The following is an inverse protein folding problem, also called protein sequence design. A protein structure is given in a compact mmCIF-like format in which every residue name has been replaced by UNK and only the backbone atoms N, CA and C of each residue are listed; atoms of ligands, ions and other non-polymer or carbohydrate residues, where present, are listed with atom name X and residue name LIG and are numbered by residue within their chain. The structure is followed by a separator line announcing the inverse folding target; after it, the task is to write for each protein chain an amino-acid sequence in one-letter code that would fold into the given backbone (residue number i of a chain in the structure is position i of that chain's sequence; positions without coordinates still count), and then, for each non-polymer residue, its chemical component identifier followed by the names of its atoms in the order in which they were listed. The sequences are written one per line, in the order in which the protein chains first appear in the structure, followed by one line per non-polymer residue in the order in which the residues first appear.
data_IF_304633829782
#
_entry.id   IF_304633829782
#
_cell.length_a   1.000
_cell.length_b   1.000
_cell.length_c   1.000
_cell.angle_alpha   90.00
_cell.angle_beta   90.00
_cell.angle_gamma   90.00
#
_symmetry.space_group_name_H-M   'P 1'
#
loop_
_entity.id
_entity.type
_entity.pdbx_description
1 polymer ?
#
# COMPACT_ATOMS: atom_id res chain seq x y z
N UNK A 1 36.03 55.66 -27.54
CA UNK A 1 35.29 55.32 -26.31
C UNK A 1 34.91 54.12 -26.40
N UNK A 2 35.35 53.07 -25.29
CA UNK A 2 34.90 51.91 -25.80
C UNK A 2 33.15 51.51 -24.85
N UNK A 3 32.81 51.02 -25.63
CA UNK A 3 31.09 50.27 -25.12
C UNK A 3 30.83 49.58 -24.83
N UNK A 4 31.37 49.33 -23.65
CA UNK A 4 31.61 47.58 -22.90
C UNK A 4 29.67 47.56 -22.48
N UNK A 5 29.16 46.55 -23.16
CA UNK A 5 27.97 45.76 -23.24
C UNK A 5 27.73 44.89 -22.34
N UNK A 6 27.64 45.44 -20.54
CA UNK A 6 27.06 44.24 -20.02
C UNK A 6 25.77 43.49 -20.10
N UNK A 7 26.11 42.27 -20.90
CA UNK A 7 25.04 41.50 -20.89
C UNK A 7 24.97 40.72 -19.43
N UNK A 8 23.93 41.39 -18.49
CA UNK A 8 23.00 40.68 -16.99
C UNK A 8 22.45 39.56 -17.99
N UNK A 9 23.35 38.19 -17.79
CA UNK A 9 21.77 37.12 -17.84
C UNK A 9 21.54 37.36 -15.79
N UNK A 10 20.49 37.19 -16.39
CA UNK A 10 19.62 36.85 -15.08
C UNK A 10 19.87 35.31 -15.16
N UNK A 11 20.79 34.60 -13.75
CA UNK A 11 20.49 33.50 -13.42
C UNK A 11 18.86 33.41 -12.82
N UNK A 12 18.37 32.77 -13.75
CA UNK A 12 17.10 32.34 -12.77
C UNK A 12 17.43 31.15 -11.79
N UNK A 13 17.79 31.58 -10.50
CA UNK A 13 18.21 30.18 -9.78
C UNK A 13 17.00 29.18 -9.59
N UNK A 14 17.00 28.22 -10.33
CA UNK A 14 15.80 26.92 -10.12
C UNK A 14 16.20 26.60 -9.02
N UNK A 15 15.44 27.33 -7.70
CA UNK A 15 15.33 26.90 -6.49
C UNK A 15 14.64 25.34 -6.57
N UNK A 16 15.45 24.38 -5.70
CA UNK A 16 15.35 23.16 -6.16
C UNK A 16 13.73 22.92 -5.45
N UNK A 17 12.42 22.61 -5.75
CA UNK A 17 11.11 22.31 -5.45
C UNK A 17 11.12 20.90 -4.97
N UNK A 18 10.83 21.28 -3.36
CA UNK A 18 10.76 19.74 -2.32
C UNK A 18 9.00 19.79 -2.38
N UNK A 19 8.80 18.27 -1.99
CA UNK A 19 7.42 17.79 -1.89
C UNK A 19 7.78 16.53 -0.79
N UNK A 20 6.94 17.26 -0.20
CA UNK A 20 7.49 16.06 1.36
C UNK A 20 6.02 15.21 1.24
N UNK A 21 5.81 13.72 1.29
CA UNK A 21 4.90 12.68 1.14
C UNK A 21 4.98 11.92 2.60
N UNK A 22 3.97 11.93 2.95
CA UNK A 22 3.54 11.02 4.02
C UNK A 22 2.44 9.83 3.43
N UNK A 23 2.99 8.62 3.92
CA UNK A 23 2.94 7.83 2.54
C UNK A 23 3.40 6.34 3.66
N UNK A 24 2.20 5.75 3.83
CA UNK A 24 1.75 3.89 4.32
C UNK A 24 3.27 3.00 3.92
N UNK A 25 3.82 2.60 5.13
CA UNK A 25 5.04 2.12 4.99
C UNK A 25 5.07 0.71 3.95
N UNK A 26 4.04 0.53 3.81
CA UNK A 26 4.00 -0.96 2.66
C UNK A 26 3.81 -0.25 1.38
N UNK A 27 4.02 1.01 0.84
CA UNK A 27 4.15 1.69 -0.49
C UNK A 27 5.56 2.04 -0.64
N UNK A 28 6.72 1.76 0.44
CA UNK A 28 7.94 2.37 0.39
C UNK A 28 8.51 1.72 -0.71
N UNK A 29 8.67 0.75 -1.37
CA UNK A 29 9.71 0.50 -2.39
C UNK A 29 9.22 0.79 -3.69
N UNK A 30 7.64 0.56 -3.82
CA UNK A 30 6.96 0.36 -4.93
C UNK A 30 6.90 2.25 -5.11
N UNK A 31 7.01 3.70 -3.94
CA UNK A 31 6.91 4.32 -4.19
C UNK A 31 8.49 5.10 -4.57
N UNK A 32 9.39 4.58 -4.08
CA UNK A 32 10.35 4.73 -4.42
C UNK A 32 10.98 4.32 -5.88
N UNK A 33 10.70 3.15 -6.58
CA UNK A 33 10.94 3.09 -7.94
C UNK A 33 9.92 3.97 -8.52
N UNK A 34 8.90 4.57 -8.37
CA UNK A 34 8.09 4.99 -9.24
C UNK A 34 8.61 6.97 -9.64
N UNK A 35 9.24 6.95 -8.04
CA UNK A 35 9.80 8.53 -7.72
C UNK A 35 11.10 8.24 -9.08
N UNK A 36 11.62 7.25 -8.89
CA UNK A 36 13.10 7.27 -9.39
C UNK A 36 12.36 7.54 -11.38
N UNK A 37 11.66 7.67 -11.44
CA UNK A 37 11.31 7.31 -13.62
C UNK A 37 10.40 8.87 -13.23
N UNK A 38 10.08 9.65 -11.89
CA UNK A 38 9.30 11.25 -12.23
C UNK A 38 10.49 11.78 -12.23
N UNK A 39 11.30 11.78 -11.41
CA UNK A 39 12.96 12.36 -11.19
C UNK A 39 13.66 12.46 -12.26
N UNK A 40 13.49 11.26 -13.46
CA UNK A 40 14.47 11.31 -14.83
C UNK A 40 13.84 12.72 -15.26
N UNK A 41 12.66 13.13 -15.65
CA UNK A 41 11.97 13.95 -15.96
C UNK A 41 12.04 15.45 -15.06
N UNK A 42 12.20 15.49 -14.16
CA UNK A 42 12.17 16.24 -12.86
C UNK A 42 13.17 16.72 -12.31
N UNK A 43 14.57 16.55 -12.79
CA UNK A 43 16.03 16.60 -12.22
C UNK A 43 15.92 18.04 -10.87
N UNK A 44 15.10 18.89 -10.94
CA UNK A 44 15.22 20.18 -9.67
C UNK A 44 14.32 19.71 -8.79
N UNK A 45 13.74 19.01 -9.24
CA UNK A 45 12.76 18.10 -7.93
C UNK A 45 13.22 17.31 -6.88
N UNK A 46 12.85 17.43 -5.58
CA UNK A 46 13.60 16.79 -4.61
C UNK A 46 11.94 15.81 -3.68
N UNK A 47 11.75 14.58 -3.99
CA UNK A 47 10.84 13.66 -3.40
C UNK A 47 11.14 13.55 -2.00
N UNK A 48 10.63 14.06 -0.91
CA UNK A 48 11.05 13.79 0.51
C UNK A 48 10.22 12.77 1.07
N UNK A 49 10.00 11.50 1.67
CA UNK A 49 9.16 10.47 2.13
C UNK A 49 9.11 10.58 3.51
N UNK A 50 8.46 10.53 4.05
CA UNK A 50 7.61 10.10 6.12
C UNK A 50 7.15 9.07 5.63
N UNK A 51 7.49 7.51 6.06
CA UNK A 51 7.04 6.83 5.43
C UNK A 51 6.70 5.78 7.21
N UNK A 52 5.43 5.41 7.20
CA UNK A 52 4.50 5.30 8.98
C UNK A 52 3.56 4.31 8.66
N UNK A 53 2.76 3.90 9.35
CA UNK A 53 1.38 3.66 9.92
C UNK A 53 0.31 4.85 9.40
N UNK A 54 -0.52 5.28 8.58
CA UNK A 54 -1.68 6.14 8.96
C UNK A 54 -2.23 6.78 9.37
N UNK A 55 -2.51 6.02 10.61
CA UNK A 55 -2.99 6.72 12.04
C UNK A 55 -1.78 7.45 12.14
N UNK A 56 -0.99 7.20 12.41
CA UNK A 56 0.39 7.71 13.05
C UNK A 56 0.78 8.65 12.09
N UNK A 57 1.07 8.63 10.80
CA UNK A 57 1.26 9.50 10.54
C UNK A 57 0.21 11.32 9.85
N UNK A 58 -1.31 10.58 10.28
CA UNK A 58 -2.44 11.36 10.67
C UNK A 58 -2.39 12.24 11.79
N UNK A 59 -1.80 11.44 12.91
CA UNK A 59 -1.64 12.76 14.12
C UNK A 59 -0.12 13.24 13.70
N UNK A 60 0.60 13.07 13.03
CA UNK A 60 1.36 13.92 12.75
C UNK A 60 1.42 15.31 12.46
N UNK A 61 0.44 14.75 10.91
CA UNK A 61 -0.07 16.36 10.26
C UNK A 61 -0.97 17.08 11.14
N UNK A 62 -2.01 16.18 12.21
CA UNK A 62 -2.49 16.80 13.12
C UNK A 62 -1.73 17.71 14.12
N UNK A 63 -0.68 17.59 14.60
CA UNK A 63 -0.07 18.15 15.20
C UNK A 63 1.06 18.87 14.62
N UNK A 64 0.92 19.32 12.74
CA UNK A 64 1.76 20.36 12.13
C UNK A 64 3.00 19.98 11.51
N UNK A 65 3.00 18.85 11.23
CA UNK A 65 4.26 18.02 10.60
C UNK A 65 3.86 18.08 9.03
N UNK A 66 4.85 18.96 8.40
CA UNK A 66 4.36 19.18 6.70
C UNK A 66 4.11 17.99 6.24
N UNK A 67 3.59 18.11 5.14
CA UNK A 67 3.28 17.07 3.99
C UNK A 67 2.20 17.50 3.05
N UNK A 68 3.00 17.58 1.62
CA UNK A 68 2.34 17.75 0.18
C UNK A 68 0.89 17.02 -0.42
N UNK A 69 1.66 15.93 0.01
CA UNK A 69 0.56 14.43 -0.39
C UNK A 69 0.47 13.40 0.55
N UNK A 70 -0.39 12.72 1.29
CA UNK A 70 -0.71 12.09 2.07
C UNK A 70 -1.17 10.78 0.59
N UNK A 71 -0.66 9.13 1.75
CA UNK A 71 -0.76 7.58 0.92
C UNK A 71 -0.99 7.12 1.95
N UNK A 72 -2.44 6.93 1.84
CA UNK A 72 -2.79 5.89 3.43
C UNK A 72 -3.24 4.79 3.08
N UNK A 73 -2.86 3.72 3.83
CA UNK A 73 -3.27 2.26 3.94
C UNK A 73 -4.74 2.18 4.09
N UNK A 74 -5.46 3.00 4.99
CA UNK A 74 -6.74 3.32 6.03
C UNK A 74 -7.30 4.29 5.52
N UNK A 75 -8.40 4.03 4.50
CA UNK A 75 -9.39 5.26 3.81
C UNK A 75 -10.09 5.69 5.68
N UNK A 76 -10.56 5.18 6.85
CA UNK A 76 -10.53 5.54 8.05
C UNK A 76 -9.88 6.74 8.40
N UNK A 77 -8.67 6.28 8.34
CA UNK A 77 -7.47 7.72 8.70
C UNK A 77 -7.83 8.38 7.72
N UNK A 78 -7.66 8.48 6.39
CA UNK A 78 -7.54 9.69 5.66
C UNK A 78 -8.92 10.03 5.82
N UNK A 79 -10.29 9.83 5.70
CA UNK A 79 -11.25 10.51 6.26
C UNK A 79 -11.26 11.29 7.56
N UNK A 80 -10.74 10.65 8.64
CA UNK A 80 -10.72 11.28 9.98
C UNK A 80 -9.52 12.67 9.55
N UNK A 81 -8.52 12.45 8.76
CA UNK A 81 -7.97 13.65 8.28
C UNK A 81 -8.57 14.97 7.60
N UNK A 82 -9.20 14.30 7.27
CA UNK A 82 -10.06 15.41 6.05
C UNK A 82 -10.93 16.12 7.43
N UNK A 83 -11.49 15.71 8.56
CA UNK A 83 -11.59 16.78 9.32
C UNK A 83 -10.90 18.13 10.31
N UNK A 84 -9.62 17.69 9.90
CA UNK A 84 -8.57 18.47 10.37
C UNK A 84 -7.51 19.41 9.47
N UNK A 85 -7.74 18.89 7.84
CA UNK A 85 -6.70 19.31 7.11
C UNK A 85 -7.78 19.42 6.09
N UNK A 86 -7.84 19.89 4.97
CA UNK A 86 -8.97 19.66 3.42
C UNK A 86 -7.74 19.43 2.48
N UNK A 87 -8.25 18.02 1.75
CA UNK A 87 -7.79 17.54 0.63
C UNK A 87 -8.36 18.78 -0.50
N UNK A 88 -6.87 18.78 -1.64
CA UNK A 88 -7.48 20.31 -2.66
C UNK A 88 -7.59 19.29 -3.53
N UNK A 89 -6.68 17.94 -3.96
CA UNK A 89 -7.65 16.59 -4.84
C UNK A 89 -6.78 15.61 -3.93
N UNK A 90 -8.00 14.04 -4.10
CA UNK A 90 -8.23 13.56 -3.48
C UNK A 90 -8.68 12.46 -4.09
N UNK A 91 -8.32 11.26 -4.22
CA UNK A 91 -9.19 9.90 -5.11
C UNK A 91 -8.16 8.50 -4.65
N UNK A 92 -8.56 7.33 -5.34
CA UNK A 92 -7.97 5.91 -5.24
C UNK A 92 -6.73 6.06 -6.02
N UNK A 93 -5.51 5.42 -5.36
CA UNK A 93 -4.34 5.24 -6.02
C UNK A 93 -4.42 3.81 -6.30
N UNK A 94 -4.39 3.37 -5.04
CA UNK A 94 -4.05 1.38 -5.69
C UNK A 94 -5.41 0.57 -4.83
N UNK A 95 -5.29 -0.73 -4.93
CA UNK A 95 -6.36 -1.33 -4.13
C UNK A 95 -5.01 -2.47 -3.85
N UNK A 96 -5.40 -3.06 -2.47
CA UNK A 96 -4.75 -4.94 -2.56
C UNK A 96 -5.32 -5.70 -2.69
N UNK A 97 -4.53 -7.09 -2.86
CA UNK A 97 -5.35 -8.27 -3.11
C UNK A 97 -5.41 -9.24 -1.55
N UNK A 98 -6.67 -9.84 -1.11
CA UNK A 98 -6.57 -10.90 -0.34
C UNK A 98 -5.84 -12.13 -0.76
N UNK A 99 -4.95 -12.63 -0.43
CA UNK A 99 -4.42 -13.70 -1.17
C UNK A 99 -4.31 -15.27 -0.04
N UNK A 100 -4.43 -16.57 -0.69
CA UNK A 100 -4.38 -17.55 0.70
C UNK A 100 -3.00 -17.98 -0.22
N UNK A 101 -1.94 -18.29 0.91
CA UNK A 101 -0.66 -18.98 0.73
C UNK A 101 -0.50 -20.06 1.27
N UNK A 102 0.03 -20.73 1.04
CA UNK A 102 0.83 -22.03 1.37
C UNK A 102 2.44 -22.41 1.38
N UNK A 103 2.57 -23.29 2.43
CA UNK A 103 4.27 -23.57 2.21
C UNK A 103 4.48 -24.42 0.47
N UNK A 104 5.49 -23.70 0.30
CA UNK A 104 5.81 -24.65 -1.20
C UNK A 104 5.68 -26.29 -1.42
N UNK A 105 4.87 -26.88 -2.31
CA UNK A 105 4.85 -28.16 -2.63
C UNK A 105 3.86 -28.88 -1.43
N UNK A 106 2.97 -27.68 -0.97
CA UNK A 106 1.72 -28.16 -0.03
C UNK A 106 0.84 -28.68 -1.10
N UNK A 107 0.19 -29.53 -0.70
CA UNK A 107 -0.82 -30.67 -1.93
C UNK A 107 -2.47 -30.68 -0.93
N UNK A 108 -1.98 -29.96 0.00
CA UNK A 108 -3.18 -30.21 0.72
C UNK A 108 -4.71 -29.37 1.05
N UNK A 109 -3.81 -28.31 0.61
CA UNK A 109 -4.38 -26.83 0.20
C UNK A 109 -3.68 -26.31 -1.01
N UNK A 110 -4.64 -26.12 -2.20
CA UNK A 110 -4.36 -25.60 -3.44
C UNK A 110 -5.07 -24.75 -4.20
N UNK A 111 -6.12 -24.59 -3.35
CA UNK A 111 -7.37 -23.41 -4.15
C UNK A 111 -7.94 -23.31 -2.62
N UNK A 112 -8.86 -22.10 -2.63
CA UNK A 112 -9.90 -21.80 -1.67
C UNK A 112 -10.99 -22.60 -1.67
N UNK A 113 -10.95 -23.46 -2.12
CA UNK A 113 -12.01 -24.65 -2.41
C UNK A 113 -11.64 -26.01 -1.65
N UNK A 114 -10.20 -26.29 -1.43
CA UNK A 114 -9.26 -27.02 -0.69
C UNK A 114 -9.30 -26.64 0.99
N UNK A 115 -9.32 -25.13 0.69
CA UNK A 115 -9.08 -24.94 2.22
C UNK A 115 -9.50 -25.81 3.27
N UNK A 116 -10.81 -26.25 3.47
CA UNK A 116 -11.73 -27.03 4.04
C UNK A 116 -10.78 -28.39 4.56
N UNK A 117 -9.88 -28.89 3.79
CA UNK A 117 -8.57 -29.90 3.58
C UNK A 117 -7.52 -29.31 4.88
N UNK A 118 -7.26 -28.00 4.84
CA UNK A 118 -5.94 -27.91 6.14
C UNK A 118 -6.54 -28.60 7.87
N UNK A 119 -5.45 -28.71 8.55
CA UNK A 119 -5.75 -28.71 9.56
C UNK A 119 -5.38 -27.48 10.66
N UNK A 120 -4.48 -26.98 10.16
CA UNK A 120 -4.00 -25.30 10.49
C UNK A 120 -4.25 -23.93 9.60
N UNK A 121 -4.87 -22.83 9.78
CA UNK A 121 -5.06 -22.50 9.00
C UNK A 121 -3.92 -20.80 9.74
N UNK A 122 -3.28 -20.28 9.17
CA UNK A 122 -2.96 -18.72 10.26
C UNK A 122 -3.85 -17.61 9.50
N UNK A 123 -4.72 -16.99 10.38
CA UNK A 123 -5.46 -15.49 10.33
C UNK A 123 -4.72 -14.26 10.64
N UNK A 124 -4.80 -13.05 10.82
CA UNK A 124 -4.85 -12.04 11.78
C UNK A 124 -5.98 -12.38 12.39
N UNK A 125 -5.67 -11.66 13.93
CA UNK A 125 -6.83 -11.61 14.66
C UNK A 125 -7.90 -10.16 14.32
N UNK A 126 -8.50 -10.38 13.62
CA UNK A 126 -9.62 -9.60 13.27
C UNK A 126 -10.26 -8.69 13.84
N UNK A 127 -10.10 -8.57 14.87
CA UNK A 127 -10.38 -6.83 16.13
C UNK A 127 -9.43 -6.39 15.71
N UNK A 128 -7.73 -6.57 15.75
CA UNK A 128 -6.49 -6.13 15.72
C UNK A 128 -5.80 -5.51 14.01
N UNK A 129 -6.55 -6.62 13.48
CA UNK A 129 -5.42 -7.21 11.79
C UNK A 129 -6.66 -6.85 11.06
N UNK A 130 -6.44 -5.93 9.88
CA UNK A 130 -7.46 -5.73 8.79
C UNK A 130 -7.95 -6.54 7.73
N UNK A 131 -6.01 -7.89 8.16
CA UNK A 131 -6.37 -8.68 6.78
C UNK A 131 -7.02 -9.88 7.43
N UNK A 132 -7.27 -10.32 8.86
CA UNK A 132 -7.70 -10.74 9.19
C UNK A 132 -9.48 -10.31 9.52
N UNK A 133 -9.76 -9.39 9.42
CA UNK A 133 -11.02 -8.85 9.17
C UNK A 133 -11.99 -9.15 7.56
N UNK A 134 -10.52 -8.92 6.80
CA UNK A 134 -11.16 -9.63 5.16
C UNK A 134 -11.18 -11.06 4.53
N UNK A 135 -10.29 -11.58 5.95
CA UNK A 135 -10.22 -13.08 5.54
C UNK A 135 -11.74 -13.09 6.16
N UNK A 136 -12.28 -12.88 7.43
CA UNK A 136 -13.49 -13.56 8.09
C UNK A 136 -14.77 -13.59 7.08
N UNK A 137 -14.71 -11.59 6.53
CA UNK A 137 -15.70 -11.35 5.06
C UNK A 137 -15.34 -12.69 4.13
N UNK A 138 -14.87 -13.12 3.95
CA UNK A 138 -14.41 -13.66 2.53
C UNK A 138 -14.64 -14.92 2.62
N UNK A 139 -14.74 -15.97 4.17
CA UNK A 139 -15.38 -16.87 4.38
C UNK A 139 -16.32 -17.14 4.75
N UNK A 140 -17.16 -15.88 5.76
CA UNK A 140 -18.34 -15.74 5.18
C UNK A 140 -19.02 -16.13 4.38
N UNK A 141 -18.77 -14.72 3.34
CA UNK A 141 -19.50 -14.98 2.35
C UNK A 141 -19.37 -15.97 1.20
N UNK A 142 -18.02 -16.94 1.35
CA UNK A 142 -18.26 -17.86 0.89
C UNK A 142 -19.00 -19.51 1.60
N UNK A 143 -19.65 -19.21 2.38
CA UNK A 143 -20.23 -19.80 3.70
C UNK A 143 -18.88 -21.08 4.06
N UNK A 144 -17.66 -21.05 4.49
CA UNK A 144 -16.50 -21.91 4.48
C UNK A 144 -16.53 -21.43 6.37
N UNK A 145 -16.67 -20.29 7.07
CA UNK A 145 -16.67 -19.86 8.17
C UNK A 145 -16.89 -21.61 9.17
N UNK A 146 -18.11 -22.08 9.28
CA UNK A 146 -18.60 -23.18 10.10
C UNK A 146 -17.84 -24.47 9.68
N UNK A 147 -17.21 -24.42 8.63
CA UNK A 147 -15.96 -25.55 8.55
C UNK A 147 -14.57 -25.71 8.68
N UNK A 148 -14.06 -24.26 9.09
CA UNK A 148 -12.72 -24.24 8.74
C UNK A 148 -12.14 -23.55 10.44
N UNK A 149 -13.21 -22.45 11.24
CA UNK A 149 -13.04 -21.91 12.03
C UNK A 149 -12.48 -22.33 13.33
N UNK A 150 -12.52 -23.90 13.29
CA UNK A 150 -11.97 -24.54 14.68
C UNK A 150 -10.48 -25.03 14.33
N UNK A 151 -10.32 -24.83 13.11
CA UNK A 151 -8.64 -24.48 12.46
C UNK A 151 -7.55 -23.34 12.96
N UNK A 152 -8.26 -22.36 12.49
CA UNK A 152 -7.69 -20.98 12.82
C UNK A 152 -6.61 -21.12 14.05
N UNK A 153 -5.16 -20.35 13.37
CA UNK A 153 -4.40 -19.77 14.59
C UNK A 153 -4.42 -18.63 14.36
N UNK A 154 -4.49 -17.52 14.91
CA UNK A 154 -4.53 -15.96 15.20
C UNK A 154 -3.08 -15.96 15.49
N UNK A 155 -2.46 -14.67 14.25
CA UNK A 155 -1.47 -14.33 15.00
C UNK A 155 -1.92 -12.41 14.45
N UNK A 156 -0.65 -12.32 15.49
CA UNK A 156 -0.54 -10.59 15.97
C UNK A 156 -0.79 -9.59 14.41
N UNK A 157 0.31 -9.67 13.61
CA UNK A 157 0.16 -9.51 12.01
C UNK A 157 0.29 -9.98 11.04
N UNK A 158 0.12 -9.62 10.32
CA UNK A 158 -0.03 -10.47 8.64
C UNK A 158 1.58 -11.06 8.29
N UNK A 159 2.31 -10.34 8.99
CA UNK A 159 3.78 -10.88 8.68
C UNK A 159 4.21 -12.09 9.31
N UNK A 160 3.69 -12.25 10.84
CA UNK A 160 3.46 -12.99 11.69
C UNK A 160 2.78 -14.02 11.21
N UNK A 161 1.41 -14.23 9.80
CA UNK A 161 0.95 -15.09 9.31
C UNK A 161 1.51 -16.00 8.62
N UNK A 162 2.73 -14.77 7.67
CA UNK A 162 3.47 -15.13 6.75
C UNK A 162 4.71 -16.66 7.24
N UNK A 163 5.45 -15.76 8.47
CA UNK A 163 6.42 -16.92 8.73
C UNK A 163 5.29 -18.23 9.90
N UNK A 164 4.37 -18.13 9.72
CA UNK A 164 3.59 -19.35 10.69
C UNK A 164 3.75 -20.51 8.94
N UNK A 165 3.31 -19.84 7.88
CA UNK A 165 3.48 -20.75 6.52
C UNK A 165 4.93 -20.96 6.22
N UNK A 166 5.84 -19.98 6.43
CA UNK A 166 7.05 -20.52 6.23
C UNK A 166 7.81 -21.16 7.00
N UNK A 167 7.35 -21.26 8.23
CA UNK A 167 8.10 -22.15 9.45
C UNK A 167 7.05 -23.92 9.20
N UNK A 168 5.96 -23.87 8.23
CA UNK A 168 5.44 -25.07 8.11
C UNK A 168 4.40 -25.45 8.94
N UNK A 169 3.98 -24.51 10.20
CA UNK A 169 3.35 -24.51 11.51
C UNK A 169 1.88 -24.25 11.06
N UNK A 170 1.50 -24.36 9.92
CA UNK A 170 0.20 -23.77 9.33
C UNK A 170 0.26 -24.67 8.09
N UNK A 171 -0.97 -25.35 6.98
CA UNK A 171 -0.75 -25.52 6.31
C UNK A 171 -1.19 -24.36 5.25
N UNK A 172 -1.96 -23.40 5.59
CA UNK A 172 -2.23 -22.24 4.97
C UNK A 172 -2.11 -21.03 6.08
N UNK A 173 -1.61 -19.60 4.91
CA UNK A 173 -2.45 -18.57 5.56
C UNK A 173 -3.23 -17.37 5.13
N UNK A 174 -3.89 -16.38 5.28
CA UNK A 174 -4.37 -15.43 4.76
C UNK A 174 -3.63 -14.11 4.99
N UNK A 175 -3.10 -13.83 3.87
CA UNK A 175 -2.23 -12.25 3.30
C UNK A 175 -2.58 -11.02 2.25
N UNK A 176 -1.55 -9.95 2.39
CA UNK A 176 -2.35 -9.33 1.32
C UNK A 176 -1.20 -10.17 0.45
N UNK A 177 -1.47 -9.65 -0.95
CA UNK A 177 -0.83 -10.28 -2.28
C UNK A 177 0.90 -10.18 -2.29
N UNK A 178 1.01 -8.27 -1.70
CA UNK A 178 2.03 -7.48 -1.32
C UNK A 178 3.04 -7.93 -0.53
N UNK A 179 2.42 -8.69 0.62
CA UNK A 179 3.08 -9.27 1.51
C UNK A 179 3.93 -10.89 1.12
N UNK A 180 2.99 -11.22 0.41
CA UNK A 180 3.20 -12.54 -0.25
C UNK A 180 4.47 -12.53 -1.27
N UNK A 181 4.09 -11.42 -2.29
CA UNK A 181 5.32 -11.25 -2.75
C UNK A 181 6.61 -11.17 -1.89
N UNK A 182 7.23 -10.64 -1.19
CA UNK A 182 8.41 -10.60 -0.52
C UNK A 182 8.93 -11.82 -0.03
N UNK A 183 8.27 -13.15 -0.13
CA UNK A 183 8.54 -14.09 0.77
C UNK A 183 8.85 -15.20 -0.31
N UNK A 184 10.04 -15.29 -0.97
CA UNK A 184 10.46 -16.42 -2.22
C UNK A 184 10.01 -18.18 -1.26
N UNK A 185 9.86 -18.41 -0.15
CA UNK A 185 9.39 -19.88 0.24
C UNK A 185 8.19 -19.87 0.52
N UNK A 186 6.89 -19.52 0.25
CA UNK A 186 5.82 -19.14 -0.03
C UNK A 186 5.13 -19.42 -1.01
N UNK A 187 3.84 -20.27 -1.57
CA UNK A 187 3.26 -19.97 -3.20
C UNK A 187 1.73 -19.68 -2.77
N UNK A 188 1.33 -18.51 -3.38
CA UNK A 188 0.29 -17.78 -3.61
C UNK A 188 -0.44 -19.20 -4.38
N UNK A 189 -1.71 -19.85 -3.44
CA UNK A 189 -2.44 -20.49 -4.53
C UNK A 189 -3.92 -20.27 -5.16
N UNK A 190 -4.43 -18.86 -4.44
CA UNK A 190 -5.41 -18.11 -4.77
C UNK A 190 -5.87 -16.85 -4.63
N UNK A 191 -6.30 -16.19 -4.67
CA UNK A 191 -6.94 -15.09 -4.52
C UNK A 191 -8.43 -15.08 -4.17
N UNK A 192 -8.70 -14.02 -3.35
CA UNK A 192 -10.32 -13.75 -2.80
C UNK A 192 -10.53 -12.72 -3.71
N UNK A 193 -11.92 -13.41 -4.07
CA UNK A 193 -12.36 -12.46 -4.96
C UNK A 193 -12.90 -10.96 -3.96
N UNK A 194 -12.80 -9.82 -5.38
CA UNK A 194 -13.07 -8.28 -4.43
C UNK A 194 -14.13 -8.68 -3.89
N UNK A 195 -15.70 -8.67 -4.37
CA UNK A 195 -16.77 -8.52 -3.77
C UNK A 195 -16.70 -9.67 -2.45
N UNK A 196 -16.21 -10.31 -2.18
CA UNK A 196 -16.29 -11.15 -1.09
C UNK A 196 -15.71 -10.49 0.54
N UNK A 197 -15.01 -9.23 0.32
CA UNK A 197 -14.78 -8.21 1.49
C UNK A 197 -14.62 -6.94 1.37
N UNK A 198 -14.62 -6.21 2.36
CA UNK A 198 -14.14 -4.90 2.04
C UNK A 198 -13.04 -3.99 1.66
N UNK A 199 -12.73 -3.68 1.33
CA UNK A 199 -11.87 -2.51 -0.09
C UNK A 199 -10.72 -2.68 1.02
N UNK A 200 -9.76 -3.11 0.09
CA UNK A 200 -8.35 -2.50 0.83
C UNK A 200 -7.96 -1.51 -0.31
N UNK A 201 -8.10 -0.32 0.46
CA UNK A 201 -7.43 0.54 -0.74
C UNK A 201 -6.53 1.73 -0.35
N UNK A 202 -5.74 2.09 -0.74
CA UNK A 202 -4.68 3.08 -0.80
C UNK A 202 -5.08 5.10 -1.47
N UNK A 203 -6.21 5.78 -0.32
CA UNK A 203 -6.54 6.46 -0.81
C UNK A 203 -4.95 7.59 -0.83
N UNK A 204 -5.03 8.34 -1.94
CA UNK A 204 -3.87 9.79 -1.95
C UNK A 204 -5.05 10.89 -2.07
N UNK A 205 -4.28 11.56 -1.69
CA UNK A 205 -4.74 12.99 -1.42
C UNK A 205 -3.62 14.47 -1.37
N UNK A 206 -3.49 15.08 -1.99
CA UNK A 206 -3.12 17.07 -2.20
C UNK A 206 -3.21 17.93 -0.80
N UNK A 207 -2.46 18.21 -0.29
CA UNK A 207 -2.76 19.36 0.95
C UNK A 207 -2.24 20.30 1.13
N UNK A 208 -1.49 20.55 -0.52
CA UNK A 208 -1.06 22.06 -0.68
C UNK A 208 -1.43 22.46 -2.27
N UNK A 209 -1.29 23.63 -2.87
CA UNK A 209 -1.64 23.23 -4.75
C UNK A 209 -0.48 24.10 -5.33
N UNK A 210 0.30 23.87 -4.85
CA UNK A 210 1.65 23.78 -6.25
C UNK A 210 1.94 23.03 -7.32
N UNK A 211 2.30 24.00 -8.50
CA UNK A 211 2.39 22.93 -9.67
C UNK A 211 2.92 21.47 -9.46
N UNK A 212 3.93 21.43 -8.87
CA UNK A 212 4.85 20.08 -8.55
C UNK A 212 4.44 18.74 -8.19
N UNK A 213 3.20 19.44 -6.80
CA UNK A 213 2.40 18.43 -5.86
C UNK A 213 1.33 17.96 -6.64
N UNK A 214 0.93 18.58 -8.01
CA UNK A 214 -0.25 17.91 -8.79
C UNK A 214 0.33 17.66 -9.96
N UNK A 215 1.59 17.64 -10.42
CA UNK A 215 2.56 16.95 -11.59
C UNK A 215 2.43 15.64 -10.87
N UNK A 216 3.22 15.19 -9.55
CA UNK A 216 3.50 14.34 -8.91
C UNK A 216 2.04 13.40 -8.64
N UNK A 217 0.93 13.90 -8.07
CA UNK A 217 0.07 13.40 -8.10
C UNK A 217 -0.64 12.62 -9.26
N UNK A 218 -0.36 13.86 -10.36
CA UNK A 218 -0.80 12.95 -11.81
C UNK A 218 -0.21 12.00 -12.17
N UNK A 219 1.36 12.44 -12.65
CA UNK A 219 2.32 11.03 -11.55
C UNK A 219 2.04 9.58 -11.87
N UNK A 220 1.37 10.07 -10.43
CA UNK A 220 1.13 8.64 -9.64
C UNK A 220 0.09 8.01 -10.32
N UNK A 221 -0.93 8.78 -10.88
CA UNK A 221 -1.94 8.61 -11.73
C UNK A 221 -1.87 7.44 -13.12
N UNK A 222 -0.63 8.01 -13.72
CA UNK A 222 0.08 7.74 -14.95
C UNK A 222 -0.18 6.04 -15.48
N UNK A 223 0.09 5.56 -16.54
CA UNK A 223 0.26 3.91 -16.94
C UNK A 223 1.60 3.61 -16.32
N UNK A 224 2.85 4.66 -16.16
CA UNK A 224 4.02 3.89 -15.94
C UNK A 224 3.73 4.07 -14.92
N UNK A 225 3.76 4.93 -13.42
CA UNK A 225 3.37 4.23 -12.09
C UNK A 225 2.96 3.41 -11.71
N UNK A 226 1.33 3.64 -12.69
CA UNK A 226 0.38 2.14 -12.60
C UNK A 226 1.29 0.70 -13.04
N UNK A 227 2.33 0.41 -13.81
CA UNK A 227 2.87 -0.91 -14.34
C UNK A 227 3.99 -1.39 -12.99
N UNK A 228 4.54 0.39 -12.37
CA UNK A 228 5.27 0.03 -11.62
C UNK A 228 4.69 -0.56 -9.66
N UNK A 229 3.53 0.03 -10.03
CA UNK A 229 2.56 -0.57 -8.82
C UNK A 229 2.03 -2.12 -8.68
N UNK A 230 1.73 -2.22 -9.67
CA UNK A 230 1.55 -3.68 -10.40
C UNK A 230 2.56 -4.08 -10.10
N UNK A 231 3.95 -4.32 -10.93
CA UNK A 231 4.88 -5.44 -10.32
C UNK A 231 5.03 -5.45 -8.39
N UNK A 232 4.86 -4.71 -7.60
CA UNK A 232 4.90 -4.95 -6.72
C UNK A 232 3.75 -5.99 -5.87
N UNK A 233 2.96 -5.74 -6.62
CA UNK A 233 1.63 -6.43 -6.45
C UNK A 233 0.17 -5.68 -6.06
N UNK A 234 0.33 -4.58 -5.95
CA UNK A 234 -0.95 -3.79 -6.17
C UNK A 234 -1.70 -3.56 -7.16
N UNK A 235 -3.02 -3.70 -7.19
CA UNK A 235 -3.89 -3.52 -8.27
C UNK A 235 -4.20 -1.84 -8.32
N UNK A 236 -4.29 -1.57 -9.45
CA UNK A 236 -4.62 -0.42 -10.22
C UNK A 236 -5.98 -0.53 -10.90
N UNK A 237 -6.42 0.77 -10.79
CA UNK A 237 -7.80 0.97 -11.99
C UNK A 237 -7.66 2.29 -12.62
#
# INVERSE_FOLDING_TARGET
MIVVLCLSACDVSEEDETVIISAAASLTDALQEATELFIQEHADVEINFNFGGSGGLREQIKQGAPADIVIFASQKDFDLLNESVEYVEAGKLLENELVLVTPKDNDTVTSIDTLVNANKIAVGTAESVPAGKYAEQSFSNLDLTGKIEDKFIYAEDVRAVLQYVVQDEVDAGVVYKTDALTEGRVEIVDTFNRDLHDAIVYPIGTLTNSDIVKEYYEFLMSQEAKDIFKKYGFKVE
#
